data_IF_414371333299
#
_entry.id   IF_414371333299
#
_cell.length_a   1.000
_cell.length_b   1.000
_cell.length_c   1.000
_cell.angle_alpha   90.00
_cell.angle_beta   90.00
_cell.angle_gamma   90.00
#
_symmetry.space_group_name_H-M   'P 1'
#
loop_
_entity.id
_entity.type
_entity.pdbx_description
1 polymer ?
#
# COMPACT_ATOMS: atom_id res chain seq x y z
N UNK A 1 7.79 12.04 -5.97
CA UNK A 1 8.42 11.89 -4.69
C UNK A 1 9.68 10.76 -4.60
N UNK A 2 11.08 10.84 -4.91
CA UNK A 2 11.70 9.93 -5.26
C UNK A 2 11.77 9.02 -3.68
N UNK A 3 12.54 7.96 -4.34
CA UNK A 3 12.81 6.76 -3.49
C UNK A 3 13.76 7.68 -2.43
N UNK A 4 15.01 8.30 -2.73
CA UNK A 4 15.86 9.17 -1.78
C UNK A 4 15.16 10.03 -1.01
N UNK A 5 14.01 10.48 -1.27
CA UNK A 5 13.34 11.81 -0.61
C UNK A 5 12.58 10.86 0.44
N UNK A 6 11.75 9.72 0.27
CA UNK A 6 11.17 9.13 0.77
C UNK A 6 11.87 8.43 2.12
N UNK A 7 13.20 8.21 1.55
CA UNK A 7 14.18 7.58 2.73
C UNK A 7 14.45 8.85 3.62
N UNK A 8 14.30 9.93 3.37
CA UNK A 8 15.02 11.34 4.16
C UNK A 8 13.65 11.13 4.73
N UNK A 9 12.94 11.24 4.30
CA UNK A 9 11.46 11.69 5.37
C UNK A 9 11.15 10.43 6.36
N UNK A 10 11.69 9.41 6.28
CA UNK A 10 11.46 7.88 7.18
C UNK A 10 12.47 8.65 7.97
N UNK A 11 13.70 8.85 7.80
CA UNK A 11 14.93 9.17 8.34
C UNK A 11 14.47 9.99 9.46
N UNK A 12 14.02 11.70 9.27
CA UNK A 12 13.50 12.32 9.91
C UNK A 12 12.17 12.32 10.94
N UNK A 13 11.21 11.51 10.05
CA UNK A 13 9.87 10.99 11.26
C UNK A 13 10.61 10.18 12.36
N UNK A 14 10.99 9.26 12.14
CA UNK A 14 11.71 8.68 13.28
C UNK A 14 12.90 9.36 14.32
N UNK A 15 13.22 10.12 13.85
CA UNK A 15 14.11 10.89 14.71
C UNK A 15 15.92 10.29 14.22
N UNK A 16 16.17 9.89 13.57
CA UNK A 16 16.99 9.14 13.24
C UNK A 16 17.86 9.46 11.95
N UNK A 17 19.25 9.23 11.65
CA UNK A 17 20.67 9.78 11.07
C UNK A 17 20.54 8.46 10.12
N UNK A 18 21.91 8.89 9.27
CA UNK A 18 21.77 7.47 8.09
C UNK A 18 23.03 6.45 8.92
N UNK A 19 23.51 7.01 9.59
CA UNK A 19 24.04 6.16 10.13
C UNK A 19 24.17 5.28 11.27
N UNK A 20 23.11 5.83 12.11
CA UNK A 20 22.06 4.89 13.03
C UNK A 20 20.91 3.75 12.09
N UNK A 21 20.88 4.21 11.14
CA UNK A 21 19.64 3.23 10.09
C UNK A 21 20.95 2.12 9.65
N UNK A 22 21.94 2.14 9.26
CA UNK A 22 22.97 1.80 8.73
C UNK A 22 23.69 0.87 9.66
N UNK A 23 23.55 1.04 11.33
CA UNK A 23 24.32 0.12 12.09
C UNK A 23 22.83 -0.89 12.51
N UNK A 24 21.59 -0.28 12.60
CA UNK A 24 20.50 -1.19 13.09
C UNK A 24 20.29 -2.43 12.02
N UNK A 25 20.40 -2.04 10.31
CA UNK A 25 20.11 -2.80 9.59
C UNK A 25 21.62 -3.63 9.06
N UNK A 26 22.35 -3.40 9.64
CA UNK A 26 23.97 -4.24 9.76
C UNK A 26 24.54 -3.81 8.22
N UNK A 27 23.94 -2.59 7.89
CA UNK A 27 24.77 -2.06 6.60
C UNK A 27 25.99 -1.07 6.92
N UNK A 28 27.00 -1.07 5.21
CA UNK A 28 27.46 0.38 5.60
C UNK A 28 27.34 1.70 5.33
N UNK A 29 27.65 2.40 6.29
CA UNK A 29 27.15 4.14 6.20
C UNK A 29 27.21 4.35 5.20
N UNK A 30 28.15 4.37 4.38
CA UNK A 30 28.13 5.48 3.13
C UNK A 30 27.01 4.51 1.88
N UNK A 31 25.99 3.03 2.07
CA UNK A 31 25.23 2.97 1.51
C UNK A 31 24.30 3.74 1.92
N UNK A 32 23.59 4.05 2.83
CA UNK A 32 22.68 4.58 3.26
C UNK A 32 22.89 6.12 3.07
N UNK A 33 23.53 6.75 2.76
CA UNK A 33 24.07 8.05 2.93
C UNK A 33 24.07 8.66 1.15
N UNK A 34 24.69 7.19 0.39
CA UNK A 34 24.22 7.13 -0.99
C UNK A 34 22.77 6.98 -1.62
N UNK A 35 22.08 6.74 -0.75
CA UNK A 35 20.68 6.12 -1.03
C UNK A 35 19.88 7.68 -0.75
N UNK A 36 20.18 8.13 0.82
CA UNK A 36 19.50 9.42 1.04
C UNK A 36 19.72 10.70 -0.17
N UNK A 37 21.49 10.45 -0.77
CA UNK A 37 21.86 12.07 -1.78
C UNK A 37 21.17 11.75 -2.73
N UNK A 38 20.53 10.06 -3.37
CA UNK A 38 20.47 9.69 -4.43
C UNK A 38 21.27 9.48 -5.53
N UNK A 39 22.00 9.33 -5.35
CA UNK A 39 23.78 8.79 -5.49
C UNK A 39 23.36 7.36 -5.97
N UNK A 40 22.75 6.68 -5.20
CA UNK A 40 21.98 4.80 -5.37
C UNK A 40 20.92 4.73 -5.11
N UNK A 41 20.59 3.60 -6.28
CA UNK A 41 19.39 3.44 -4.70
C UNK A 41 19.25 2.10 -3.88
N UNK A 42 18.68 1.70 -3.00
CA UNK A 42 18.94 0.41 -2.42
C UNK A 42 18.37 -0.86 -3.58
N UNK A 43 19.12 -1.60 -2.72
CA UNK A 43 18.67 -3.07 -3.75
C UNK A 43 17.34 -3.85 -2.64
N UNK A 44 16.78 -4.35 -3.37
CA UNK A 44 15.44 -5.40 -2.52
C UNK A 44 15.63 -5.55 -1.37
N UNK A 45 16.33 -6.35 -1.41
CA UNK A 45 16.79 -6.89 0.14
C UNK A 45 17.09 -5.45 1.09
N UNK A 46 17.34 -4.25 0.63
CA UNK A 46 17.71 -3.56 1.86
C UNK A 46 16.16 -2.21 1.60
N UNK A 47 15.36 -2.71 0.50
CA UNK A 47 14.21 -1.82 0.60
C UNK A 47 13.43 -2.38 2.24
N UNK A 48 13.64 -3.89 1.81
CA UNK A 48 12.80 -4.71 2.96
C UNK A 48 13.10 -4.49 4.55
N UNK A 49 14.36 -4.70 4.40
CA UNK A 49 15.14 -3.74 5.71
C UNK A 49 14.35 -3.04 6.41
N UNK A 50 14.93 -1.56 5.62
CA UNK A 50 14.17 -0.22 5.61
C UNK A 50 13.06 -0.28 5.91
N UNK A 51 11.63 -0.75 5.24
CA UNK A 51 10.26 -1.10 5.29
C UNK A 51 10.51 -1.52 6.52
N UNK A 52 10.92 -2.47 7.45
CA UNK A 52 10.52 -3.00 8.69
C UNK A 52 10.99 -2.13 9.69
N UNK A 53 12.24 -1.77 9.33
CA UNK A 53 12.56 -0.25 10.75
C UNK A 53 11.35 0.39 10.84
N UNK A 54 11.06 0.99 9.57
CA UNK A 54 10.42 2.34 9.88
C UNK A 54 8.86 1.78 9.61
N UNK A 55 8.39 0.41 10.09
CA UNK A 55 6.93 0.05 9.67
C UNK A 55 6.37 0.71 9.09
N UNK A 56 6.98 0.53 7.30
CA UNK A 56 6.01 1.31 6.51
C UNK A 56 6.03 0.30 4.95
N UNK A 57 4.94 -0.23 4.23
CA UNK A 57 4.65 -0.59 3.52
C UNK A 57 5.93 -0.91 2.25
N UNK A 58 6.50 -1.93 1.82
CA UNK A 58 7.40 -2.03 0.95
C UNK A 58 7.32 -1.28 -0.53
N UNK A 59 5.53 -0.99 -0.72
CA UNK A 59 5.21 -0.50 -2.09
C UNK A 59 5.77 1.17 -1.84
N UNK A 60 5.60 1.96 -0.58
CA UNK A 60 5.74 3.04 -0.17
C UNK A 60 7.23 3.66 -1.14
N UNK A 61 8.05 2.13 -0.72
CA UNK A 61 9.38 2.91 -0.85
C UNK A 61 9.82 2.72 -2.47
N UNK A 62 8.86 1.82 -3.14
CA UNK A 62 8.94 0.98 -4.41
C UNK A 62 8.35 2.04 -5.13
N UNK A 63 7.21 2.46 -4.68
CA UNK A 63 6.29 3.49 -5.25
C UNK A 63 7.45 4.73 -6.40
N UNK A 64 8.09 4.72 -6.98
CA UNK A 64 8.52 5.72 -7.95
C UNK A 64 7.52 6.30 -8.83
N UNK A 65 7.52 7.30 -8.60
CA UNK A 65 6.91 8.18 -9.88
C UNK A 65 7.94 8.27 -10.73
N UNK A 66 7.68 6.92 -12.02
CA UNK A 66 8.20 6.94 -12.85
C UNK A 66 7.56 7.75 -13.89
N UNK A 67 8.36 9.06 -14.35
CA UNK A 67 7.70 10.03 -15.07
C UNK A 67 8.08 9.69 -16.24
N UNK A 68 7.58 8.95 -16.83
CA UNK A 68 7.94 7.99 -18.55
C UNK A 68 6.91 9.34 -19.33
N UNK A 69 7.44 10.39 -20.12
CA UNK A 69 7.23 11.68 -20.71
C UNK A 69 6.37 12.32 -20.15
N UNK A 70 6.39 12.84 -18.67
CA UNK A 70 5.78 13.41 -17.71
C UNK A 70 4.16 13.08 -17.03
N UNK A 71 4.10 12.09 -17.36
CA UNK A 71 2.84 11.30 -16.94
C UNK A 71 3.52 10.59 -15.91
N UNK A 72 2.66 10.55 -14.42
CA UNK A 72 3.31 9.90 -13.20
C UNK A 72 2.18 8.58 -13.04
N UNK A 73 3.36 7.09 -12.76
CA UNK A 73 2.97 5.92 -12.63
C UNK A 73 2.57 5.62 -11.74
N UNK A 74 1.91 4.76 -11.05
CA UNK A 74 1.67 3.74 -9.84
C UNK A 74 1.95 2.26 -10.62
N UNK A 75 2.78 1.24 -9.54
CA UNK A 75 3.19 0.26 -9.98
C UNK A 75 1.78 -0.75 -9.49
N UNK A 76 1.80 -1.70 -10.69
CA UNK A 76 0.55 -2.26 -10.58
C UNK A 76 0.97 -3.70 -10.01
N UNK A 77 0.07 -4.32 -9.18
CA UNK A 77 0.35 -5.41 -8.25
C UNK A 77 -1.31 -6.48 -8.94
N UNK A 78 -1.05 -7.55 -9.19
CA UNK A 78 -2.04 -8.54 -9.30
C UNK A 78 -2.59 -8.67 -8.37
N UNK A 79 -3.86 -9.28 -7.60
CA UNK A 79 -4.85 -9.77 -6.34
C UNK A 79 -4.08 -10.95 -5.71
N UNK A 80 -3.24 -12.46 -6.14
CA UNK A 80 -2.75 -13.05 -5.10
C UNK A 80 -1.71 -12.31 -4.86
N UNK A 81 -1.03 -11.54 -5.39
CA UNK A 81 0.15 -10.53 -5.00
C UNK A 81 0.34 -10.02 -4.15
N UNK A 82 -1.04 -9.29 -4.08
CA UNK A 82 -1.41 -8.56 -2.69
C UNK A 82 -2.02 -9.11 -1.44
N UNK A 83 -2.43 -10.25 -1.53
CA UNK A 83 -2.21 -11.10 -0.32
C UNK A 83 -1.23 -11.29 0.17
N UNK A 84 0.02 -11.49 -0.45
CA UNK A 84 1.01 -11.80 0.40
C UNK A 84 1.89 -10.84 0.21
N UNK A 85 1.78 -9.60 0.97
CA UNK A 85 3.00 -8.48 1.06
C UNK A 85 4.52 -8.64 1.30
N UNK A 86 4.75 -9.86 2.13
CA UNK A 86 5.65 -10.70 2.43
C UNK A 86 6.89 -10.83 1.37
N UNK A 87 5.63 -11.50 0.24
CA UNK A 87 6.34 -12.09 -1.04
C UNK A 87 6.17 -10.98 -2.18
N UNK A 88 5.57 -9.92 -1.77
CA UNK A 88 6.15 -8.58 -2.71
C UNK A 88 7.24 -8.28 -3.24
N UNK A 89 8.02 -8.70 -2.27
CA UNK A 89 9.77 -8.30 -2.13
C UNK A 89 10.55 -9.77 -2.82
N UNK A 90 9.80 -10.54 -3.28
CA UNK A 90 10.34 -11.72 -4.05
C UNK A 90 10.66 -11.17 -5.82
N UNK A 91 9.66 -10.31 -6.34
CA UNK A 91 9.91 -9.81 -7.61
C UNK A 91 10.95 -9.08 -7.88
N UNK A 92 11.42 -9.27 -8.89
CA UNK A 92 12.77 -8.62 -9.72
C UNK A 92 12.01 -6.81 -10.04
N UNK A 93 12.49 -5.85 -9.44
CA UNK A 93 11.90 -5.00 -10.21
C UNK A 93 11.45 -4.80 -12.27
N UNK A 94 12.19 -5.22 -12.41
CA UNK A 94 12.01 -5.39 -13.43
C UNK A 94 10.52 -6.17 -14.44
N UNK A 95 9.96 -7.02 -13.47
CA UNK A 95 8.75 -7.69 -13.60
C UNK A 95 7.32 -6.96 -13.12
N UNK A 96 7.86 -5.50 -12.01
CA UNK A 96 6.66 -4.88 -12.10
C UNK A 96 6.23 -3.66 -13.36
N UNK A 97 4.90 -4.33 -13.23
CA UNK A 97 3.82 -3.24 -14.54
C UNK A 97 3.85 -2.20 -13.76
N UNK A 98 4.01 -0.85 -14.84
CA UNK A 98 3.39 0.39 -13.96
C UNK A 98 2.34 0.53 -14.54
N UNK A 99 1.47 1.59 -14.25
CA UNK A 99 -0.05 2.27 -14.67
C UNK A 99 0.04 3.93 -14.48
N UNK A 100 -0.50 4.45 -15.63
CA UNK A 100 -0.77 5.94 -15.47
C UNK A 100 -1.80 6.44 -14.31
N UNK A 101 -0.81 7.20 -13.41
CA UNK A 101 -2.19 7.42 -12.43
C UNK A 101 -2.84 8.44 -12.59
N UNK A 102 -3.94 8.05 -12.24
CA UNK A 102 -5.29 9.05 -12.98
C UNK A 102 -5.48 10.57 -12.55
N UNK A 103 -5.59 11.40 -13.00
CA UNK A 103 -5.58 12.96 -12.45
C UNK A 103 -5.92 13.56 -11.04
N UNK A 104 -5.36 13.85 -10.07
CA UNK A 104 -5.85 14.02 -8.64
C UNK A 104 -5.88 12.82 -7.52
N UNK A 105 -5.18 11.95 -8.02
CA UNK A 105 -4.45 10.70 -7.19
C UNK A 105 -3.50 11.29 -7.17
N UNK A 106 -3.04 10.75 -5.66
CA UNK A 106 -1.36 11.33 -4.65
C UNK A 106 -0.74 10.84 -5.51
N UNK A 107 0.23 10.83 -5.82
CA UNK A 107 1.80 10.08 -6.93
C UNK A 107 2.38 8.81 -5.53
N UNK A 108 1.94 8.85 -4.38
CA UNK A 108 2.59 7.76 -3.89
C UNK A 108 1.56 6.56 -3.62
N UNK A 109 0.26 6.63 -4.77
CA UNK A 109 -0.54 5.46 -5.06
C UNK A 109 0.02 4.17 -5.00
N UNK A 110 -0.20 2.75 -4.87
CA UNK A 110 0.06 1.79 -5.64
C UNK A 110 -1.39 1.34 -6.62
N UNK A 111 -1.80 0.69 -7.52
CA UNK A 111 -2.43 0.03 -8.16
C UNK A 111 -2.71 -1.40 -7.79
N UNK A 112 -3.72 -1.75 -7.78
CA UNK A 112 -4.53 -3.39 -7.06
C UNK A 112 -5.43 -3.68 -8.50
N UNK A 113 -5.18 -4.64 -8.92
CA UNK A 113 -6.12 -5.26 -10.10
C UNK A 113 -7.28 -6.21 -8.74
N UNK A 114 -8.40 -5.88 -9.04
CA UNK A 114 -9.64 -6.47 -8.35
C UNK A 114 -9.81 -7.95 -8.67
N UNK A 115 -10.37 -8.55 -8.00
CA UNK A 115 -10.30 -9.58 -7.97
C UNK A 115 -12.07 -9.77 -7.04
N UNK A 116 -12.87 -10.52 -7.54
CA UNK A 116 -14.23 -10.88 -6.83
C UNK A 116 -15.51 -9.69 -6.50
N UNK A 117 -16.20 -9.65 -6.30
CA UNK A 117 -17.46 -9.09 -6.87
C UNK A 117 -18.07 -8.74 -5.30
N UNK A 118 -17.31 -8.87 -3.89
CA UNK A 118 -17.31 -7.87 -2.77
C UNK A 118 -18.05 -6.34 -3.09
N UNK A 119 -17.43 -6.06 -3.70
CA UNK A 119 -17.63 -4.74 -4.02
C UNK A 119 -18.18 -3.70 -5.18
N UNK A 120 -18.91 -4.98 -5.78
CA UNK A 120 -19.77 -4.49 -6.95
C UNK A 120 -21.37 -4.46 -6.10
N UNK A 121 -21.49 -3.51 -6.95
CA UNK A 121 -23.65 -2.86 -6.77
C UNK A 121 -23.74 -2.61 -7.88
N UNK A 122 -25.08 -1.84 -7.97
CA UNK A 122 -26.03 -1.65 -9.27
C UNK A 122 -26.12 -0.53 -9.04
N UNK A 123 -26.13 0.60 -8.28
CA UNK A 123 -26.51 2.13 -7.82
C UNK A 123 -24.65 2.62 -7.25
N UNK A 124 -24.72 3.81 -8.20
CA UNK A 124 -23.75 4.87 -7.81
C UNK A 124 -22.02 4.15 -8.17
N UNK A 125 -21.24 4.25 -7.03
CA UNK A 125 -19.96 3.75 -6.68
C UNK A 125 -20.12 2.09 -6.78
N UNK A 126 -19.42 1.92 -7.94
CA UNK A 126 -19.15 0.30 -7.22
C UNK A 126 -17.52 -0.19 -7.90
N UNK A 127 -16.97 -1.30 -7.48
CA UNK A 127 -16.01 -1.73 -7.52
C UNK A 127 -15.92 -2.90 -8.32
N UNK A 128 -15.90 -3.13 -9.36
CA UNK A 128 -16.46 -4.33 -10.12
C UNK A 128 -15.23 -5.49 -10.79
N UNK A 129 -15.33 -6.57 -10.75
CA UNK A 129 -14.16 -7.75 -10.70
C UNK A 129 -13.26 -6.98 -11.87
N UNK A 130 -12.22 -7.24 -12.09
CA UNK A 130 -10.66 -6.70 -13.09
C UNK A 130 -10.85 -5.25 -13.09
N UNK A 131 -11.25 -4.42 -12.16
CA UNK A 131 -11.01 -3.13 -12.23
C UNK A 131 -9.77 -2.71 -11.49
N UNK A 132 -9.17 -1.94 -11.55
CA UNK A 132 -7.82 -1.27 -11.02
C UNK A 132 -8.45 -0.24 -10.45
N UNK A 133 -7.64 -0.28 -8.72
CA UNK A 133 -7.98 0.29 -7.89
C UNK A 133 -6.58 0.88 -7.26
N UNK A 134 -6.92 2.35 -7.60
CA UNK A 134 -5.39 3.02 -6.79
C UNK A 134 -5.50 3.17 -5.58
N UNK A 135 -4.62 2.82 -4.43
CA UNK A 135 -4.28 3.04 -3.28
C UNK A 135 -3.21 3.76 -2.57
N UNK A 136 -3.50 4.85 -1.58
CA UNK A 136 -2.95 5.05 -0.99
C UNK A 136 -1.85 4.48 0.01
N UNK A 137 -0.98 4.24 0.53
CA UNK A 137 -0.41 3.75 1.44
C UNK A 137 -0.87 4.23 2.67
N UNK A 138 -0.74 3.61 3.79
CA UNK A 138 -1.07 3.91 4.64
C UNK A 138 0.47 3.71 5.42
N UNK A 139 1.15 5.17 6.26
CA UNK A 139 2.32 4.79 6.87
C UNK A 139 2.53 5.32 8.09
N UNK A 140 2.41 4.55 9.14
CA UNK A 140 2.13 5.08 10.25
C UNK A 140 0.72 4.45 11.53
N UNK A 141 0.50 4.87 12.39
CA UNK A 141 -0.89 4.55 13.34
C UNK A 141 -1.71 5.66 12.33
N UNK A 142 -2.91 4.91 12.21
CA UNK A 142 -4.09 6.07 11.51
C UNK A 142 -4.78 5.50 13.05
N UNK A 143 -5.83 6.47 13.14
CA UNK A 143 -6.98 6.67 14.18
C UNK A 143 -8.10 5.76 13.19
N UNK A 144 -9.20 4.85 13.90
CA UNK A 144 -10.18 4.29 13.22
C UNK A 144 -11.41 5.43 12.64
N UNK A 145 -11.40 5.85 13.47
CA UNK A 145 -12.57 7.53 13.37
C UNK A 145 -11.98 7.83 11.85
N UNK A 146 -10.28 8.14 11.56
CA UNK A 146 -9.91 8.45 10.04
C UNK A 146 -9.98 8.28 8.97
N UNK A 147 -10.54 6.83 8.97
CA UNK A 147 -11.11 5.51 8.16
C UNK A 147 -12.38 5.56 8.02
N UNK A 148 -13.66 6.26 8.62
CA UNK A 148 -14.66 5.87 8.51
C UNK A 148 -15.03 6.18 7.55
N UNK A 149 -15.86 5.42 6.86
CA UNK A 149 -16.48 5.15 5.80
C UNK A 149 -15.89 4.98 4.37
N UNK A 150 -14.26 5.50 4.17
CA UNK A 150 -13.29 5.00 3.62
C UNK A 150 -13.35 3.60 3.09
N UNK A 151 -12.78 3.48 1.77
CA UNK A 151 -12.34 1.81 1.41
C UNK A 151 -11.08 2.18 1.30
N UNK A 152 -10.76 0.69 2.08
CA UNK A 152 -9.41 0.02 2.68
C UNK A 152 -9.12 -1.45 1.63
N UNK A 153 -7.93 -1.40 1.62
CA UNK A 153 -7.47 -2.75 1.63
C UNK A 153 -7.29 -3.13 2.75
N UNK A 154 -7.46 -4.51 3.32
CA UNK A 154 -7.39 -4.59 4.66
C UNK A 154 -6.55 -6.10 4.48
N UNK A 155 -5.58 -6.42 4.72
CA UNK A 155 -5.03 -7.69 5.17
C UNK A 155 -5.01 -8.46 6.62
N UNK A 156 -5.58 -9.91 6.32
CA UNK A 156 -5.73 -10.69 7.91
C UNK A 156 -5.14 -12.36 7.38
N UNK A 157 -3.84 -12.59 7.85
CA UNK A 157 -3.02 -13.83 8.01
C UNK A 157 -2.46 -13.43 6.56
N UNK A 158 -2.55 -14.20 5.47
CA UNK A 158 -2.51 -14.30 4.21
C UNK A 158 -3.19 -13.86 3.47
N UNK A 159 -3.97 -12.93 3.50
CA UNK A 159 -5.40 -12.74 2.53
C UNK A 159 -5.39 -11.29 2.96
N UNK A 160 -5.65 -10.72 1.87
CA UNK A 160 -6.10 -9.07 1.36
C UNK A 160 -7.43 -9.22 1.09
N UNK A 161 -8.46 -8.00 1.41
CA UNK A 161 -9.54 -7.88 1.08
C UNK A 161 -10.34 -5.99 0.96
N UNK A 162 -10.71 -6.45 -0.56
CA UNK A 162 -10.95 -4.35 -0.33
C UNK A 162 -12.35 -4.34 0.09
N UNK A 163 -12.73 -3.84 1.25
CA UNK A 163 -14.21 -3.30 1.90
C UNK A 163 -14.21 -1.91 2.13
N UNK A 164 -15.40 -1.36 2.61
CA UNK A 164 -15.45 -0.12 3.41
C UNK A 164 -15.30 -0.25 4.74
N UNK A 165 -14.57 0.36 5.43
CA UNK A 165 -14.07 0.79 6.90
C UNK A 165 -15.57 1.40 7.20
N UNK A 166 -16.01 0.76 8.07
CA UNK A 166 -17.19 0.88 9.22
C UNK A 166 -16.57 1.90 11.01
N UNK A 167 -16.35 2.82 11.40
CA UNK A 167 -16.15 2.60 12.72
C UNK A 167 -16.82 2.43 13.61
N UNK A 168 -17.22 1.69 14.23
CA UNK A 168 -17.99 1.19 15.24
C UNK A 168 -17.28 0.58 16.61
N UNK A 169 -18.70 0.15 17.38
CA UNK A 169 -18.10 -0.89 18.83
C UNK A 169 -18.57 -2.50 18.29
N UNK A 170 -17.60 -3.11 17.92
CA UNK A 170 -16.66 -3.36 16.78
C UNK A 170 -16.63 -2.39 15.77
N UNK A 171 -15.31 -1.84 15.29
CA UNK A 171 -15.58 -1.60 13.87
C UNK A 171 -15.44 -2.83 12.74
N UNK A 172 -15.97 -2.13 11.87
CA UNK A 172 -15.94 -3.32 10.70
C UNK A 172 -15.46 -3.04 9.39
N UNK A 173 -15.45 -4.22 8.39
CA UNK A 173 -15.00 -4.52 7.13
C UNK A 173 -16.53 -4.82 6.29
N UNK A 174 -16.98 -3.82 5.74
CA UNK A 174 -17.88 -4.00 4.61
C UNK A 174 -17.89 -4.29 3.38
N UNK A 175 -18.72 -5.24 2.96
CA UNK A 175 -18.88 -5.00 1.42
C UNK A 175 -20.09 -4.40 1.06
N UNK A 176 -19.92 -4.07 -0.49
CA UNK A 176 -20.83 -2.97 -1.07
C UNK A 176 -22.03 -3.88 -1.59
N UNK A 177 -21.34 -5.06 -1.91
CA UNK A 177 -22.24 -6.22 -2.86
C UNK A 177 -23.27 -6.50 -2.20
N UNK A 178 -24.64 -6.03 -1.63
CA UNK A 178 -26.23 -6.31 -1.45
C UNK A 178 -26.36 -7.88 -1.15
N UNK A 179 -25.49 -8.78 -1.96
CA UNK A 179 -25.99 -10.29 -1.71
C UNK A 179 -25.71 -11.02 -0.53
N UNK A 180 -26.22 -11.91 0.35
CA UNK A 180 -26.28 -12.27 1.19
C UNK A 180 -24.80 -12.78 1.62
N UNK A 181 -24.55 -13.49 0.76
CA UNK A 181 -23.03 -14.26 0.86
C UNK A 181 -22.08 -13.25 0.84
N UNK A 182 -21.96 -11.95 1.02
CA UNK A 182 -20.97 -11.24 1.32
C UNK A 182 -21.25 -10.18 2.61
N UNK A 183 -20.90 -10.84 3.89
CA UNK A 183 -21.28 -10.69 5.31
C UNK A 183 -20.41 -9.56 5.19
N UNK A 184 -20.94 -8.26 6.15
CA UNK A 184 -19.81 -7.19 6.92
C UNK A 184 -18.62 -8.39 8.04
N UNK A 185 -17.78 -7.82 8.06
CA UNK A 185 -16.50 -8.53 9.10
C UNK A 185 -16.19 -7.70 10.24
N UNK A 186 -16.71 -8.22 11.41
CA UNK A 186 -16.42 -7.46 12.45
C UNK A 186 -15.34 -7.60 13.20
N UNK A 187 -13.94 -6.29 13.25
CA UNK A 187 -12.77 -6.34 13.85
C UNK A 187 -12.60 -6.54 15.47
N UNK A 188 -12.63 -7.83 15.81
CA UNK A 188 -12.66 -8.16 16.98
C UNK A 188 -11.29 -8.02 17.81
N UNK A 189 -11.35 -7.75 18.82
CA UNK A 189 -9.88 -8.10 19.20
C UNK A 189 -8.79 -9.54 19.00
N UNK A 190 -9.72 -10.18 18.63
CA UNK A 190 -8.78 -11.78 18.03
C UNK A 190 -8.25 -11.71 16.78
N UNK A 191 -9.03 -10.81 16.12
CA UNK A 191 -8.75 -10.28 14.31
C UNK A 191 -7.62 -9.00 14.35
N UNK A 192 -7.92 -8.31 15.13
CA UNK A 192 -7.31 -6.73 15.41
C UNK A 192 -5.61 -6.84 15.43
N UNK A 193 -5.20 -8.04 16.08
CA UNK A 193 -3.79 -8.30 16.18
C UNK A 193 -2.96 -8.85 14.74
N UNK A 194 -3.50 -9.10 14.18
CA UNK A 194 -3.06 -10.03 13.07
C UNK A 194 -3.53 -9.25 11.37
N UNK A 195 -4.72 -8.21 11.96
CA UNK A 195 -5.17 -7.60 10.70
C UNK A 195 -4.37 -6.25 10.42
N UNK A 196 -4.07 -5.82 8.97
CA UNK A 196 -3.04 -4.83 8.70
C UNK A 196 -4.80 -3.92 7.59
N UNK A 197 -4.61 -2.51 8.03
CA UNK A 197 -4.73 -1.85 6.91
C UNK A 197 -3.53 -1.42 6.08
N UNK A 198 -3.75 -1.76 4.81
CA UNK A 198 -2.84 -1.56 4.05
C UNK A 198 -2.84 0.12 3.07
N UNK A 199 -3.87 0.21 3.25
CA UNK A 199 -3.95 1.32 1.88
C UNK A 199 -5.57 1.83 2.04
N UNK A 200 -6.06 3.21 1.48
CA UNK A 200 -7.19 3.69 1.28
C UNK A 200 -7.52 3.88 -0.13
N UNK A 201 -8.29 3.15 -0.50
CA UNK A 201 -8.71 3.61 -1.96
C UNK A 201 -9.29 4.97 -2.76
N UNK A 202 -8.27 5.88 -3.23
CA UNK A 202 -8.50 6.93 -3.84
C UNK A 202 -9.29 6.93 -5.37
N UNK A 203 -9.17 6.00 -6.43
CA UNK A 203 -9.45 5.84 -7.82
C UNK A 203 -10.03 4.34 -7.49
N UNK A 204 -10.70 4.34 -8.75
CA UNK A 204 -11.03 3.08 -9.42
C UNK A 204 -11.12 3.17 -11.25
N UNK A 205 -10.58 2.81 -11.89
CA UNK A 205 -10.98 2.23 -13.35
C UNK A 205 -11.53 0.72 -13.63
N UNK A 206 -12.23 1.42 -14.39
CA UNK A 206 -12.69 -0.14 -14.84
C UNK A 206 -12.37 -0.17 -16.28
N UNK A 207 -11.56 -1.03 -17.15
CA UNK A 207 -11.35 -0.84 -18.03
C UNK A 207 -13.01 -2.22 -19.00
N UNK A 208 -13.24 -1.21 -19.95
CA UNK A 208 -14.74 -1.69 -20.59
C UNK A 208 -13.68 -2.32 -22.08
#
# INVERSE_FOLDING_TARGET
MDIHEKIKKLLQDAGMNPSQVAKQLGLKQPSVYSWCNGDSKPAKENIMKLSKLFNVDPSYLLSESAAENGKKMAPLFEWVQAGSWTDFCQYSPDDVTFIELPYGVPENCFAVRVRGHSMTRMQDKSICEGSIVFCEPITGIINPEELDGEVVIAQYQNAATIKQFIHDNPDFLVPWNPDPGYKRIPITDEIKSDLRIIGIVRASLLKL
#
